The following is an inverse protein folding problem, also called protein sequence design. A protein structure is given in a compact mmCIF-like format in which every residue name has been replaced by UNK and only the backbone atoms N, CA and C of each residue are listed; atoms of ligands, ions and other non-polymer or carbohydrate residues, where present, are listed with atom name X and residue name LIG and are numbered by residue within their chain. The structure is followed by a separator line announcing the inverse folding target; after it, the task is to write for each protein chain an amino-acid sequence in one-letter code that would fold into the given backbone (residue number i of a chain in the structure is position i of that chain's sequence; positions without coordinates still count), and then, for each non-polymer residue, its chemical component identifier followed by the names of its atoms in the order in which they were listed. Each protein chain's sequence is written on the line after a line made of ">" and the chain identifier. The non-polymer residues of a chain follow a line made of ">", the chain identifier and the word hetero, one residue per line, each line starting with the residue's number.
data_IF_605406246344
#
_entry.id   IF_605406246344
#
_cell.length_a   1.000
_cell.length_b   1.000
_cell.length_c   1.000
_cell.angle_alpha   90.00
_cell.angle_beta   90.00
_cell.angle_gamma   90.00
#
_symmetry.space_group_name_H-M   'P 1'
#
loop_
_entity.id
_entity.type
_entity.pdbx_description
1 polymer ?
#
# COMPACT_ATOMS: atom_id res chain seq x y z
N UNK A 1 17.08 17.24 7.02
CA UNK A 1 17.59 16.10 8.15
C UNK A 1 16.71 14.99 7.98
N UNK A 2 15.72 15.19 7.97
CA UNK A 2 14.65 13.88 8.35
C UNK A 2 14.36 13.44 6.77
N UNK A 3 14.44 14.43 5.52
CA UNK A 3 14.28 13.97 4.17
C UNK A 3 14.96 12.87 3.66
N UNK A 4 16.41 13.40 3.82
CA UNK A 4 17.41 12.51 2.80
C UNK A 4 17.13 11.41 3.59
N UNK A 5 16.70 10.16 5.27
CA UNK A 5 16.49 9.37 4.96
C UNK A 5 15.71 8.48 4.58
N UNK A 6 14.44 8.70 4.32
CA UNK A 6 13.18 8.13 3.87
C UNK A 6 13.74 7.76 2.89
N UNK A 7 13.97 8.71 1.90
CA UNK A 7 14.15 8.72 0.43
C UNK A 7 15.65 7.19 0.40
N UNK A 8 15.59 7.28 1.06
CA UNK A 8 17.54 6.29 0.85
C UNK A 8 16.73 5.05 1.68
N UNK A 9 15.89 5.03 1.97
CA UNK A 9 15.08 3.34 2.84
C UNK A 9 14.13 2.90 1.43
N UNK A 10 13.50 3.74 0.79
CA UNK A 10 13.04 3.65 -0.61
C UNK A 10 13.62 3.75 -1.94
N UNK A 11 14.93 3.94 -1.97
CA UNK A 11 16.01 3.68 -3.28
C UNK A 11 16.86 2.31 -3.43
N UNK A 12 16.66 1.51 -1.82
CA UNK A 12 17.12 0.44 -2.51
C UNK A 12 15.81 -0.08 -2.92
N UNK A 13 16.22 -1.02 -4.37
CA UNK A 13 15.14 -1.85 -5.42
C UNK A 13 15.10 -3.23 -4.58
N UNK A 14 15.96 -3.37 -3.79
CA UNK A 14 15.21 -4.68 -2.72
C UNK A 14 14.50 -4.68 -1.72
N UNK A 15 14.36 -3.62 -0.80
CA UNK A 15 12.74 -2.99 -0.39
C UNK A 15 11.85 -3.08 -1.12
N UNK A 16 11.82 -2.45 -2.05
CA UNK A 16 10.50 -3.11 -3.00
C UNK A 16 9.96 -3.83 -3.61
N UNK A 17 10.79 -4.51 -3.59
CA UNK A 17 10.23 -6.37 -4.10
C UNK A 17 9.79 -7.19 -2.44
N UNK A 18 10.52 -6.82 -1.72
CA UNK A 18 10.22 -7.33 -0.03
C UNK A 18 8.85 -6.72 0.12
N UNK A 19 8.78 -5.07 0.21
CA UNK A 19 7.35 -4.78 0.01
C UNK A 19 5.99 -5.16 -0.68
N UNK A 20 6.61 -5.69 -1.88
CA UNK A 20 6.36 -6.10 -2.81
C UNK A 20 5.26 -8.20 -2.18
N UNK A 21 6.43 -8.56 -1.69
CA UNK A 21 6.43 -10.12 -1.36
C UNK A 21 5.21 -9.99 0.03
N UNK A 22 5.59 -8.85 0.71
CA UNK A 22 4.64 -8.61 2.00
C UNK A 22 3.26 -8.50 1.92
N UNK A 23 3.28 -7.10 0.68
CA UNK A 23 2.08 -6.93 0.78
C UNK A 23 0.96 -8.26 0.14
N UNK A 24 1.75 -9.44 -0.90
CA UNK A 24 1.13 -10.07 -1.55
C UNK A 24 0.69 -11.61 -0.51
N UNK A 25 1.74 -11.47 0.27
CA UNK A 25 1.08 -12.50 1.75
C UNK A 25 0.01 -11.74 2.61
N UNK A 26 0.07 -10.55 2.63
CA UNK A 26 -1.30 -10.17 4.00
C UNK A 26 -2.49 -10.55 2.97
N UNK A 27 -2.30 -9.55 1.27
CA UNK A 27 -3.39 -9.99 0.60
C UNK A 27 -4.05 -11.48 0.04
N UNK A 28 -2.98 -12.50 0.21
CA UNK A 28 -3.71 -13.96 0.40
C UNK A 28 -4.10 -14.57 1.68
N UNK A 29 -3.74 -13.46 2.69
CA UNK A 29 -4.36 -14.00 3.93
C UNK A 29 -5.64 -13.46 3.99
N UNK A 30 -5.71 -12.39 3.75
CA UNK A 30 -7.05 -11.71 3.68
C UNK A 30 -8.13 -11.99 2.41
N UNK A 31 -7.76 -12.56 1.28
CA UNK A 31 -8.78 -13.35 0.35
C UNK A 31 -8.66 -14.43 0.48
N UNK A 32 -9.32 -15.02 1.57
CA UNK A 32 -9.85 -16.82 2.00
C UNK A 32 -10.79 -17.03 0.90
N UNK A 33 -11.39 -16.16 0.07
CA UNK A 33 -12.44 -16.78 -0.92
C UNK A 33 -12.09 -16.89 -2.17
N UNK A 34 -10.72 -15.97 -2.54
CA UNK A 34 -10.18 -16.06 -3.86
C UNK A 34 -10.70 -15.54 -4.67
N UNK A 35 -11.02 -14.43 -4.19
CA UNK A 35 -12.28 -13.37 -4.64
C UNK A 35 -11.26 -12.53 -5.73
N UNK A 36 -10.14 -12.36 -5.36
CA UNK A 36 -9.00 -11.66 -6.17
C UNK A 36 -8.97 -10.05 -5.81
N UNK A 37 -9.75 -9.78 -5.10
CA UNK A 37 -9.47 -8.54 -4.62
C UNK A 37 -10.03 -8.21 -3.30
N UNK A 38 -9.82 -7.34 -2.98
CA UNK A 38 -10.13 -6.73 -0.72
C UNK A 38 -10.50 -5.44 -0.92
N UNK A 39 -11.20 -5.24 0.08
CA UNK A 39 -11.77 -4.36 0.38
C UNK A 39 -11.23 -2.39 0.56
N UNK A 40 -11.25 -1.47 0.78
CA UNK A 40 -10.21 -0.83 1.23
C UNK A 40 -10.11 -0.43 2.31
N UNK A 41 -11.08 -1.34 3.39
CA UNK A 41 -10.78 -0.96 4.76
C UNK A 41 -9.91 -1.95 4.97
N UNK A 42 -9.78 -3.24 4.72
CA UNK A 42 -8.67 -4.28 4.71
C UNK A 42 -7.12 -4.12 4.37
N UNK A 43 -7.52 -3.13 3.11
CA UNK A 43 -5.91 -2.54 2.47
C UNK A 43 -5.39 -1.48 3.29
N UNK A 44 -6.54 -0.46 3.99
CA UNK A 44 -5.96 0.36 5.11
C UNK A 44 -5.76 -0.40 6.22
N UNK A 45 -6.03 -1.11 6.67
CA UNK A 45 -5.37 -2.20 8.18
C UNK A 45 -3.71 -2.26 7.28
N UNK A 46 -3.71 -3.21 6.20
CA UNK A 46 -2.56 -3.74 6.04
C UNK A 46 -1.16 -2.53 5.83
N UNK A 47 -1.76 -1.45 5.21
CA UNK A 47 -1.10 -0.12 5.34
C UNK A 47 -0.38 0.04 6.55
N UNK A 48 -1.46 0.30 7.63
CA UNK A 48 -1.16 0.37 8.85
C UNK A 48 0.02 -0.97 9.73
N UNK A 49 -0.09 -1.50 9.06
CA UNK A 49 0.88 -2.72 9.96
C UNK A 49 1.76 -2.43 9.12
N UNK A 50 2.33 -2.52 7.85
CA UNK A 50 3.47 -1.84 7.05
C UNK A 50 4.04 -0.97 7.44
N UNK A 51 3.60 0.09 7.79
CA UNK A 51 4.16 1.45 9.01
C UNK A 51 3.32 1.85 9.34
N UNK A 52 3.65 2.02 11.00
CA UNK A 52 2.60 1.97 12.22
C UNK A 52 2.26 3.81 12.30
N UNK A 53 3.46 4.74 11.49
CA UNK A 53 3.44 6.14 11.74
C UNK A 53 3.16 6.50 10.56
N UNK A 54 1.92 5.96 9.74
CA UNK A 54 1.10 6.63 9.07
C UNK A 54 -0.22 7.30 9.76
N UNK A 55 -0.49 8.48 9.82
CA UNK A 55 -1.23 8.95 9.98
C UNK A 55 -3.00 8.91 9.50
N UNK A 56 -4.15 8.45 10.35
CA UNK A 56 -4.98 8.27 9.64
C UNK A 56 -4.96 8.81 8.38
N UNK A 57 -4.93 10.43 8.73
CA UNK A 57 -5.32 11.34 7.22
C UNK A 57 -4.42 10.95 6.05
N UNK A 58 -2.69 10.73 6.38
CA UNK A 58 -2.33 9.55 5.15
C UNK A 58 -2.72 8.44 4.58
N UNK A 59 -3.27 7.57 5.56
CA UNK A 59 -4.18 6.50 5.04
C UNK A 59 -4.91 6.63 3.81
N UNK A 60 -5.91 7.80 4.68
CA UNK A 60 -7.37 7.96 4.34
C UNK A 60 -6.78 8.48 2.22
N UNK A 61 -5.94 9.29 2.86
CA UNK A 61 -5.23 10.01 1.28
C UNK A 61 -4.92 9.02 0.23
N UNK A 62 -4.10 7.94 0.55
CA UNK A 62 -3.96 6.81 -0.26
C UNK A 62 -4.54 5.77 -0.67
N UNK A 63 -6.18 5.94 0.27
CA UNK A 63 -7.01 4.90 -0.16
C UNK A 63 -7.68 5.94 -1.27
N UNK A 64 -7.95 6.88 -0.93
CA UNK A 64 -8.73 7.63 -2.03
C UNK A 64 -8.25 7.84 -3.39
N UNK A 65 -7.21 7.87 -3.62
CA UNK A 65 -5.84 7.80 -4.61
C UNK A 65 -6.00 6.05 -5.31
N UNK A 66 -6.24 5.39 -4.57
CA UNK A 66 -6.22 3.92 -5.20
C UNK A 66 -7.35 3.14 -5.81
N UNK A 67 -8.67 3.58 -4.75
CA UNK A 67 -9.94 3.57 -4.99
C UNK A 67 -10.51 5.11 -5.63
N UNK A 68 -9.91 5.32 -6.72
CA UNK A 68 -10.18 6.41 -7.41
C UNK A 68 -11.41 6.27 -8.18
N UNK A 69 -12.18 5.19 -8.38
CA UNK A 69 -13.18 4.82 -9.25
C UNK A 69 -14.77 4.51 -8.33
N UNK A 70 -14.14 4.46 -6.98
CA UNK A 70 -15.31 4.26 -5.75
C UNK A 70 -15.95 2.97 -5.59
N UNK A 71 -14.77 1.93 -6.14
CA UNK A 71 -15.40 0.53 -6.41
C UNK A 71 -15.99 -0.13 -4.52
N UNK A 72 -14.84 0.74 -3.47
CA UNK A 72 -14.71 0.01 -2.31
C UNK A 72 -13.66 -1.06 -2.63
N UNK A 73 -13.41 -1.46 -3.16
CA UNK A 73 -12.52 -2.90 -3.55
C UNK A 73 -11.47 -2.26 -4.31
N UNK A 74 -9.98 -3.63 -4.14
CA UNK A 74 -8.30 -2.85 -4.79
C UNK A 74 -8.29 -4.29 -5.57
N UNK A 75 -8.27 -4.58 -6.74
CA UNK A 75 -8.19 -5.37 -7.64
C UNK A 75 -6.65 -6.23 -7.50
N UNK A 76 -5.95 -7.04 -6.94
CA UNK A 76 -4.93 -7.20 -6.92
C UNK A 76 -3.90 -6.96 -8.11
N UNK A 77 -4.60 -7.47 -9.52
CA UNK A 77 -4.73 -8.11 -10.67
C UNK A 77 -3.96 -6.22 -11.18
N UNK A 78 -4.08 -5.26 -10.43
CA UNK A 78 -3.86 -4.02 -11.10
C UNK A 78 -3.55 -2.78 -10.79
N UNK A 79 -1.84 -3.08 -10.76
CA UNK A 79 -0.82 -1.91 -10.45
C UNK A 79 -0.75 -1.46 -9.29
N UNK A 80 -1.30 -1.87 -8.00
CA UNK A 80 -1.14 -1.45 -6.96
C UNK A 80 -0.15 -1.16 -6.00
N UNK A 81 1.01 -2.14 -7.06
CA UNK A 81 2.75 -1.64 -6.20
C UNK A 81 2.89 -0.45 -7.05
N UNK A 82 2.51 -0.21 -8.32
CA UNK A 82 2.74 0.95 -8.83
C UNK A 82 2.19 2.75 -8.21
N UNK A 83 0.82 2.36 -7.78
CA UNK A 83 -0.03 3.18 -7.41
C UNK A 83 0.52 3.19 -5.66
N UNK A 84 1.24 2.65 -5.03
CA UNK A 84 1.74 2.60 -3.98
C UNK A 84 3.11 3.40 -3.78
N UNK A 85 3.71 2.74 -4.63
CA UNK A 85 4.97 3.75 -4.99
C UNK A 85 4.94 5.16 -5.74
N UNK A 86 4.12 5.48 -6.44
CA UNK A 86 4.09 6.84 -6.44
C UNK A 86 3.55 7.16 -5.11
N UNK A 87 2.63 6.76 -4.55
CA UNK A 87 1.87 7.32 -3.68
C UNK A 87 2.89 8.12 -2.74
N UNK A 88 3.85 6.89 -2.06
CA UNK A 88 5.15 6.74 -0.89
C UNK A 88 6.06 7.95 -1.19
N UNK A 89 5.74 8.15 -2.55
CA UNK A 89 7.10 9.05 -3.19
C UNK A 89 6.36 10.47 -3.06
N UNK A 90 5.24 10.75 -2.95
CA UNK A 90 4.30 12.08 -3.08
C UNK A 90 3.85 12.34 -1.60
N UNK A 91 3.64 11.09 -0.05
CA UNK A 91 3.25 11.57 0.82
C UNK A 91 4.99 11.80 1.73
N UNK A 92 5.83 11.08 1.53
CA UNK A 92 7.30 10.99 2.23
C UNK A 92 8.31 11.63 1.31
#
# INVERSE_FOLDING_TARGET
>A
MYIESYTRFLEDDADAEAVQAELREAFRLYDKEGNGYITTEVFRDILHELDDNLTPEELDMMIDEIDADGSGTLDFDGNIYEKLNIIFSLIL
#
